data_IF_760235719202
#
_entry.id   IF_760235719202
#
_cell.length_a   1.000
_cell.length_b   1.000
_cell.length_c   1.000
_cell.angle_alpha   90.00
_cell.angle_beta   90.00
_cell.angle_gamma   90.00
#
_symmetry.space_group_name_H-M   'P 1'
#
loop_
_entity.id
_entity.type
_entity.pdbx_description
1 polymer ?
#
# COMPACT_ATOMS: atom_id res chain seq x y z
N UNK A 1 12.70 -8.27 -9.32
CA UNK A 1 13.54 -6.81 -8.41
C UNK A 1 12.53 -6.50 -8.21
N UNK A 2 13.23 -5.58 -6.46
CA UNK A 2 12.23 -5.25 -5.19
C UNK A 2 11.80 -3.77 -6.08
N UNK A 3 10.69 -3.23 -6.05
CA UNK A 3 9.60 -2.47 -6.65
C UNK A 3 9.90 -1.60 -5.62
N UNK A 4 10.45 -0.57 -5.18
CA UNK A 4 11.08 0.75 -4.45
C UNK A 4 10.59 2.13 -4.32
N UNK A 5 10.12 2.18 -5.97
CA UNK A 5 10.38 3.90 -6.36
C UNK A 5 9.39 3.55 -7.55
N UNK A 6 7.97 3.47 -7.09
CA UNK A 6 6.65 3.09 -7.78
C UNK A 6 6.52 5.32 -7.36
N UNK A 7 5.66 5.69 -8.51
CA UNK A 7 5.28 6.93 -8.49
C UNK A 7 3.89 6.95 -9.40
N UNK A 8 2.92 7.77 -8.71
CA UNK A 8 1.52 8.25 -9.00
C UNK A 8 1.44 9.58 -9.31
N UNK A 9 2.49 10.58 -9.48
CA UNK A 9 1.70 11.69 -9.86
C UNK A 9 1.10 12.38 -10.81
N UNK A 10 1.20 10.96 -11.94
CA UNK A 10 0.28 11.24 -13.29
C UNK A 10 -0.82 10.74 -13.58
N UNK A 11 -1.19 10.00 -12.20
CA UNK A 11 -2.15 9.64 -12.19
C UNK A 11 -3.84 10.37 -13.11
N UNK A 12 -4.30 9.61 -14.05
CA UNK A 12 -5.26 9.94 -14.71
C UNK A 12 -7.08 9.79 -13.98
N UNK A 13 -7.59 10.42 -13.60
CA UNK A 13 -8.26 10.20 -12.37
C UNK A 13 -9.62 9.61 -13.18
N UNK A 14 -9.81 9.82 -14.88
CA UNK A 14 -11.01 9.44 -15.97
C UNK A 14 -10.67 7.91 -15.90
N UNK A 15 -9.63 7.92 -16.40
CA UNK A 15 -9.05 6.44 -16.38
C UNK A 15 -8.87 5.49 -15.60
N UNK A 16 -8.55 5.78 -14.50
CA UNK A 16 -9.10 4.87 -12.84
C UNK A 16 -10.70 5.03 -13.01
N UNK A 17 -11.23 5.59 -12.72
CA UNK A 17 -12.84 5.85 -12.66
C UNK A 17 -13.01 4.42 -13.72
N UNK A 18 -13.08 4.26 -15.17
CA UNK A 18 -12.94 3.67 -15.77
C UNK A 18 -12.67 2.40 -15.41
N UNK A 19 -11.74 2.16 -15.04
CA UNK A 19 -11.12 0.93 -14.64
C UNK A 19 -11.64 0.04 -14.03
N UNK A 20 -11.99 1.07 -12.52
CA UNK A 20 -12.88 0.68 -11.49
C UNK A 20 -14.36 0.48 -11.06
N UNK A 21 -14.66 1.03 -12.73
CA UNK A 21 -15.92 0.97 -12.83
C UNK A 21 -17.34 2.10 -11.99
N UNK A 22 -16.39 3.09 -12.01
CA UNK A 22 -16.88 4.26 -10.85
C UNK A 22 -16.99 5.45 -11.81
N UNK A 23 -17.54 6.66 -11.50
CA UNK A 23 -17.34 7.87 -11.84
C UNK A 23 -16.41 8.58 -11.16
N UNK A 24 -15.91 10.30 -12.35
CA UNK A 24 -14.65 10.49 -12.19
C UNK A 24 -14.82 11.40 -10.51
N UNK A 25 -16.07 11.42 -10.58
CA UNK A 25 -16.25 12.56 -9.35
C UNK A 25 -16.32 11.93 -7.94
N UNK A 26 -16.13 10.58 -8.29
CA UNK A 26 -15.97 9.95 -6.75
C UNK A 26 -14.33 9.44 -6.14
N UNK A 27 -13.41 9.84 -7.13
CA UNK A 27 -11.77 9.24 -7.38
C UNK A 27 -11.50 10.16 -6.08
N UNK A 28 -11.34 11.73 -6.18
CA UNK A 28 -10.41 12.12 -5.51
C UNK A 28 -11.28 11.43 -3.64
N UNK A 29 -12.68 11.24 -3.27
CA UNK A 29 -13.07 11.15 -2.01
C UNK A 29 -12.49 9.37 -1.85
N UNK A 30 -12.33 8.80 -2.63
CA UNK A 30 -11.87 7.31 -2.45
C UNK A 30 -10.31 7.23 -2.42
N UNK A 31 -9.66 7.94 -3.15
CA UNK A 31 -8.39 8.42 -2.86
C UNK A 31 -7.97 9.07 -1.33
N UNK A 32 -8.62 9.71 -0.66
CA UNK A 32 -8.54 10.21 0.46
C UNK A 32 -8.81 9.52 1.46
N UNK A 33 -9.97 8.71 1.38
CA UNK A 33 -9.85 6.98 2.20
C UNK A 33 -8.59 6.31 1.89
N UNK A 34 -8.22 5.98 1.07
CA UNK A 34 -7.40 5.42 0.83
C UNK A 34 -5.80 5.73 1.10
N UNK A 35 -5.40 7.00 1.04
CA UNK A 35 -4.06 7.57 1.69
C UNK A 35 -4.28 7.90 3.13
N UNK A 36 -5.45 8.42 4.32
CA UNK A 36 -5.60 7.73 5.11
C UNK A 36 -5.84 6.63 6.01
N UNK A 37 -6.47 5.74 4.99
CA UNK A 37 -6.57 4.20 5.46
C UNK A 37 -4.73 3.72 5.82
N UNK A 38 -3.98 4.44 4.65
CA UNK A 38 -3.26 3.15 4.47
C UNK A 38 -1.94 3.98 5.36
N UNK A 39 -2.14 5.09 5.92
CA UNK A 39 -1.02 6.04 6.10
C UNK A 39 -0.91 5.20 7.80
N UNK A 40 -2.30 4.80 8.40
CA UNK A 40 -2.31 4.42 9.27
C UNK A 40 -2.11 2.86 9.73
N UNK A 41 -2.06 2.41 8.77
CA UNK A 41 -1.59 0.74 8.31
C UNK A 41 -0.41 1.17 8.59
N UNK A 42 0.43 1.87 7.68
CA UNK A 42 1.54 1.76 7.83
C UNK A 42 2.41 2.04 9.27
N UNK A 43 2.15 3.13 9.73
CA UNK A 43 2.50 3.61 10.87
C UNK A 43 2.26 1.82 12.16
N UNK A 44 0.75 1.45 11.88
CA UNK A 44 0.53 0.23 12.75
C UNK A 44 2.06 -0.73 12.02
N UNK A 45 2.34 -0.96 11.30
CA UNK A 45 3.22 -1.69 10.72
C UNK A 45 4.84 -1.52 11.17
N UNK A 46 5.07 -0.03 11.32
CA UNK A 46 6.22 -0.12 11.64
C UNK A 46 6.51 -0.38 12.91
N UNK A 47 5.50 -0.29 14.34
CA UNK A 47 5.34 -0.66 15.13
C UNK A 47 5.65 -1.94 15.95
N UNK A 48 4.45 -2.70 14.80
CA UNK A 48 4.87 -4.11 14.94
C UNK A 48 5.91 -4.71 14.27
N UNK A 49 6.67 -4.43 13.62
CA UNK A 49 8.27 -4.64 13.51
C UNK A 49 9.22 -4.44 14.71
N UNK A 50 8.81 -3.32 15.69
CA UNK A 50 9.69 -2.93 16.60
C UNK A 50 9.30 -4.32 17.32
N UNK A 51 8.38 -4.81 17.88
CA UNK A 51 7.46 -5.68 18.76
C UNK A 51 7.48 -6.93 18.00
N UNK A 52 8.60 -7.14 16.58
CA UNK A 52 8.50 -8.09 16.22
C UNK A 52 7.45 -9.25 15.75
N UNK A 53 6.32 -8.35 15.75
CA UNK A 53 4.97 -8.88 15.71
C UNK A 53 4.74 -9.50 14.23
N UNK A 54 4.63 -10.35 13.62
CA UNK A 54 4.62 -10.96 12.69
C UNK A 54 2.93 -11.24 11.83
N UNK A 55 2.54 -11.39 13.05
CA UNK A 55 1.08 -12.03 12.20
C UNK A 55 0.45 -10.15 12.77
N UNK A 56 0.91 -9.44 13.38
CA UNK A 56 0.16 -7.64 12.70
C UNK A 56 0.60 -7.39 11.65
N UNK A 57 1.85 -7.41 11.27
CA UNK A 57 2.35 -7.02 9.81
C UNK A 57 1.61 -7.89 8.87
N UNK A 58 1.68 -9.41 9.15
CA UNK A 58 0.61 -10.24 7.40
C UNK A 58 -0.66 -9.81 7.71
N UNK A 59 -1.64 -8.96 8.35
CA UNK A 59 -2.68 -8.81 8.57
C UNK A 59 -3.01 -7.40 7.91
N UNK A 60 -1.92 -6.62 8.36
CA UNK A 60 -2.05 -4.94 7.96
C UNK A 60 -1.64 -5.05 6.72
N UNK A 61 -0.40 -5.93 6.19
CA UNK A 61 -0.06 -5.93 4.78
C UNK A 61 -1.16 -6.02 4.30
N UNK A 62 -1.94 -7.60 4.60
CA UNK A 62 -3.21 -7.77 3.88
C UNK A 62 -3.70 -6.62 3.35
N UNK A 63 -4.23 -6.10 3.89
CA UNK A 63 -5.29 -4.76 4.22
C UNK A 63 -4.85 -3.79 3.11
N UNK A 64 -3.80 -3.24 3.37
CA UNK A 64 -3.02 -2.56 1.77
C UNK A 64 -2.77 -2.98 0.63
N UNK A 65 -2.67 -4.24 0.69
CA UNK A 65 -2.69 -5.20 -0.84
C UNK A 65 -4.19 -5.34 -1.42
N UNK A 66 -5.36 -5.57 -0.65
CA UNK A 66 -6.82 -5.65 -0.98
C UNK A 66 -7.18 -3.98 -1.43
N UNK A 67 -6.94 -3.17 -0.59
CA UNK A 67 -6.99 -1.74 -0.84
C UNK A 67 -6.59 -1.02 -2.20
N UNK A 68 -5.16 -1.45 -2.35
CA UNK A 68 -4.45 -1.15 -3.45
C UNK A 68 -4.53 -1.83 -4.47
N UNK A 69 -5.19 -3.28 -4.76
CA UNK A 69 -5.86 -4.16 -5.47
C UNK A 69 -7.28 -3.70 -6.16
N UNK A 70 -8.11 -2.82 -4.83
CA UNK A 70 -9.07 -2.58 -5.70
C UNK A 70 -8.99 -1.20 -6.37
N UNK A 71 -8.06 -0.09 -6.38
CA UNK A 71 -7.70 1.02 -6.76
C UNK A 71 -6.55 0.79 -8.43
N UNK A 72 -6.49 -0.28 -8.42
CA UNK A 72 -5.38 -0.80 -9.29
C UNK A 72 -3.26 0.05 -9.43
N UNK A 73 -3.75 -0.07 -8.20
CA UNK A 73 -2.02 0.81 -7.47
C UNK A 73 -1.27 -0.72 -7.62
N UNK A 74 -0.68 -1.26 -8.84
CA UNK A 74 -0.30 -2.44 -8.54
C UNK A 74 1.27 -2.69 -8.07
N UNK A 75 2.22 -1.49 -8.21
CA UNK A 75 3.26 -1.65 -7.40
C UNK A 75 2.95 -1.61 -5.95
N UNK A 76 1.90 -0.87 -5.41
CA UNK A 76 2.02 -0.94 -4.35
C UNK A 76 1.46 -2.03 -4.00
N UNK A 77 0.02 -2.84 -4.26
CA UNK A 77 -0.32 -3.85 -4.35
C UNK A 77 0.99 -5.26 -4.17
N UNK A 78 2.34 -4.80 -4.95
CA UNK A 78 3.06 -5.97 -4.82
C UNK A 78 3.76 -6.13 -3.81
N UNK A 79 3.95 -4.39 -3.66
CA UNK A 79 5.23 -4.42 -2.31
C UNK A 79 4.11 -4.80 -1.22
N UNK A 80 3.08 -4.50 -0.89
CA UNK A 80 2.16 -5.35 -0.03
C UNK A 80 2.46 -6.66 0.14
N UNK A 81 2.04 -7.02 -0.91
CA UNK A 81 1.79 -8.55 -0.96
C UNK A 81 2.87 -9.49 -0.75
N UNK A 82 4.41 -8.72 -0.86
CA UNK A 82 6.31 -9.44 -0.42
C UNK A 82 6.31 -9.19 1.17
N UNK A 83 5.72 -7.67 1.73
CA UNK A 83 5.51 -7.83 3.29
C UNK A 83 4.76 -8.93 3.66
N UNK A 84 3.90 -8.98 3.00
CA UNK A 84 2.36 -9.86 3.74
C UNK A 84 3.07 -11.20 3.76
N UNK A 85 3.55 -12.01 3.04
CA UNK A 85 4.22 -13.28 2.58
C UNK A 85 5.48 -13.25 3.37
N UNK A 86 6.53 -12.53 3.17
CA UNK A 86 7.76 -12.44 4.47
C UNK A 86 7.07 -12.60 5.84
N UNK A 87 6.02 -11.82 6.33
CA UNK A 87 5.30 -11.71 7.64
C UNK A 87 4.63 -13.40 8.09
N UNK A 88 3.90 -14.12 6.77
CA UNK A 88 3.62 -15.49 6.60
C UNK A 88 4.28 -16.20 7.30
N UNK A 89 5.85 -16.13 6.57
CA UNK A 89 6.96 -17.10 6.45
C UNK A 89 8.18 -16.67 7.59
N UNK A 90 7.59 -15.92 8.57
CA UNK A 90 8.14 -15.36 9.95
C UNK A 90 9.49 -15.14 9.00
N UNK A 91 9.57 -14.31 8.60
CA UNK A 91 11.07 -14.49 8.09
C UNK A 91 11.98 -12.54 8.79
N UNK A 92 12.82 -13.19 10.04
CA UNK A 92 13.27 -11.84 10.81
C UNK A 92 13.90 -11.21 10.35
N UNK A 93 14.53 -12.00 8.80
CA UNK A 93 15.66 -11.08 7.63
C UNK A 93 15.28 -10.12 6.73
N UNK A 94 14.00 -10.05 6.89
CA UNK A 94 13.27 -9.41 5.38
C UNK A 94 13.12 -8.09 5.95
N UNK A 95 13.45 -7.45 4.57
CA UNK A 95 13.83 -5.85 5.01
C UNK A 95 12.28 -5.08 4.52
N UNK A 96 11.65 -5.24 6.01
CA UNK A 96 10.42 -4.51 6.05
C UNK A 96 10.45 -2.94 6.32
N UNK A 97 11.13 -2.56 6.53
CA UNK A 97 11.29 -0.94 6.16
C UNK A 97 11.32 -0.75 4.99
N UNK A 98 11.90 -1.12 4.12
CA UNK A 98 12.69 -0.58 3.30
C UNK A 98 10.73 -0.63 1.79
N UNK A 99 10.50 -1.55 2.59
CA UNK A 99 9.18 -1.71 1.34
C UNK A 99 7.90 -0.86 2.35
N UNK A 100 7.98 -0.72 3.62
CA UNK A 100 7.11 0.12 4.20
C UNK A 100 7.22 2.01 3.87
N UNK A 101 8.42 1.87 3.90
CA UNK A 101 8.84 3.34 3.54
C UNK A 101 8.81 4.03 1.52
N UNK A 102 8.96 2.43 1.27
CA UNK A 102 8.61 2.68 -0.49
C UNK A 102 7.21 2.79 -0.64
N UNK A 103 6.18 1.80 -0.18
CA UNK A 103 4.85 2.24 0.06
C UNK A 103 4.31 3.47 0.21
N UNK A 104 5.10 4.19 1.60
CA UNK A 104 4.74 5.29 2.12
C UNK A 104 5.14 6.31 1.23
N UNK A 105 6.61 6.62 0.35
CA UNK A 105 6.90 7.56 -0.40
C UNK A 105 5.79 7.19 -1.93
N UNK A 106 5.40 6.36 -2.16
CA UNK A 106 4.58 6.36 -3.55
C UNK A 106 2.82 7.27 -2.98
N UNK A 107 2.89 6.44 -2.02
CA UNK A 107 1.26 7.34 -1.67
C UNK A 107 1.44 8.71 -1.22
N UNK A 108 2.33 8.68 -1.23
CA UNK A 108 3.19 10.73 -1.45
C UNK A 108 3.04 10.99 -2.52
N UNK A 109 2.99 10.66 -3.66
CA UNK A 109 3.21 10.85 -4.64
C UNK A 109 1.54 11.10 -5.40
N UNK A 110 0.64 10.89 -4.53
CA UNK A 110 -0.84 11.04 -5.33
C UNK A 110 -1.15 11.72 -5.47
N UNK A 111 -1.57 13.14 -6.40
CA UNK A 111 -2.38 13.98 -6.06
C UNK A 111 -4.09 13.43 -6.49
N UNK A 112 -4.65 14.64 -5.51
CA UNK A 112 -5.94 14.73 -4.94
C UNK A 112 -6.56 15.55 -5.88
#
# INVERSE_FOLDING_TARGET
>A
MPILNADYSDINHDEMAASIGLKPKHIPLILANFLEETTIILNSIRESIVLKDCDKIRLNAHAIKGSAGNLKFNEIYEMAKEVEFAATEQKCYFEYHAYIDAIGNSINTISI
#
